data_IF_838104348732
#
_entry.id   IF_838104348732
#
_cell.length_a   1.000
_cell.length_b   1.000
_cell.length_c   1.000
_cell.angle_alpha   90.00
_cell.angle_beta   90.00
_cell.angle_gamma   90.00
#
_symmetry.space_group_name_H-M   'P 1'
#
loop_
_entity.id
_entity.type
_entity.pdbx_description
1 polymer ?
#
# COMPACT_ATOMS: atom_id res chain seq x y z
N UNK A 1 15.05 3.77 2.07
CA UNK A 1 14.33 2.72 2.34
C UNK A 1 14.34 1.98 1.13
N UNK A 2 14.33 0.96 0.61
CA UNK A 2 14.08 0.77 -1.48
C UNK A 2 12.39 0.43 -1.18
N UNK A 3 11.71 1.02 -2.11
CA UNK A 3 10.55 0.56 -2.72
C UNK A 3 10.55 0.35 -3.89
N UNK A 4 9.69 -1.00 -3.53
CA UNK A 4 9.97 -2.05 -4.98
C UNK A 4 8.03 -2.02 -5.00
N UNK A 5 7.94 -1.95 -6.46
CA UNK A 5 6.27 -1.97 -7.03
C UNK A 5 6.05 -3.45 -7.50
N UNK A 6 5.38 -4.43 -7.07
CA UNK A 6 4.87 -5.74 -8.19
C UNK A 6 4.25 -5.38 -9.52
N UNK A 7 4.43 -5.71 -10.33
CA UNK A 7 3.58 -5.46 -11.38
C UNK A 7 2.17 -4.91 -11.24
N UNK A 8 0.77 -5.78 -10.55
CA UNK A 8 0.18 -5.19 -10.36
C UNK A 8 -0.18 -4.12 -9.78
N UNK A 9 1.11 -3.67 -8.30
CA UNK A 9 0.83 -2.27 -8.21
C UNK A 9 1.38 -1.27 -8.86
N UNK A 10 2.38 -1.51 -9.84
CA UNK A 10 2.33 -0.75 -10.62
C UNK A 10 1.27 -0.09 -11.44
N UNK A 11 0.76 -0.98 -11.81
CA UNK A 11 -0.58 -0.94 -12.69
C UNK A 11 -1.86 -0.26 -12.11
N UNK A 12 -1.95 -0.51 -10.59
CA UNK A 12 -2.87 0.26 -10.25
C UNK A 12 -2.16 1.64 -9.71
N UNK A 13 -1.06 1.84 -9.09
CA UNK A 13 -0.87 3.16 -8.89
C UNK A 13 -0.63 3.93 -10.42
N UNK A 14 -0.20 3.47 -11.59
CA UNK A 14 -0.18 4.22 -12.87
C UNK A 14 -1.42 4.64 -13.09
N UNK A 15 -2.78 3.81 -13.28
CA UNK A 15 -3.91 4.03 -13.03
C UNK A 15 -5.00 4.87 -12.27
N UNK A 16 -4.11 5.26 -11.76
CA UNK A 16 -4.78 6.55 -10.72
C UNK A 16 -4.25 8.12 -11.13
N UNK A 17 -3.04 7.87 -11.91
CA UNK A 17 -2.59 9.27 -12.49
C UNK A 17 -3.61 9.87 -13.31
N UNK A 18 -4.30 9.00 -13.97
CA UNK A 18 -5.67 9.39 -15.36
C UNK A 18 -6.90 9.61 -14.62
N UNK A 19 -7.25 8.63 -13.72
CA UNK A 19 -8.55 8.76 -13.20
C UNK A 19 -8.74 9.64 -11.43
N UNK A 20 -7.40 9.64 -10.80
CA UNK A 20 -7.89 10.42 -9.70
C UNK A 20 -6.71 10.71 -8.89
N UNK A 21 -6.07 11.88 -9.19
CA UNK A 21 -4.61 12.12 -8.76
C UNK A 21 -4.99 12.29 -6.90
N UNK A 22 -6.09 12.69 -6.60
CA UNK A 22 -6.19 12.75 -5.02
C UNK A 22 -6.11 11.30 -4.11
N UNK A 23 -5.99 10.29 -5.07
CA UNK A 23 -6.11 9.03 -4.73
C UNK A 23 -4.32 8.94 -4.94
N UNK A 24 -3.92 9.17 -5.43
CA UNK A 24 -2.04 9.22 -5.76
C UNK A 24 -1.47 9.59 -4.43
N UNK A 25 -2.21 11.26 -4.29
CA UNK A 25 -1.30 11.70 -3.43
C UNK A 25 -1.71 10.96 -2.08
N UNK A 26 -2.59 10.03 -1.94
CA UNK A 26 -2.89 9.77 -0.29
C UNK A 26 -1.71 8.49 -0.31
N UNK A 27 -1.51 7.84 -1.68
CA UNK A 27 -0.72 6.46 -1.57
C UNK A 27 0.49 7.02 -1.45
N UNK A 28 0.74 8.25 -2.26
CA UNK A 28 2.19 8.68 -1.93
C UNK A 28 2.58 9.05 -0.53
N UNK A 29 1.47 9.38 0.43
CA UNK A 29 1.79 9.75 1.96
C UNK A 29 1.72 8.68 2.77
N UNK A 30 1.15 7.67 2.10
CA UNK A 30 1.24 6.30 3.44
C UNK A 30 2.41 5.57 2.99
N UNK A 31 2.91 5.87 1.77
CA UNK A 31 4.37 5.59 1.70
C UNK A 31 5.43 5.64 2.47
N UNK A 32 5.36 7.30 2.24
CA UNK A 32 6.75 8.03 3.41
C UNK A 32 5.87 7.33 4.35
N UNK A 33 4.68 7.98 5.12
CA UNK A 33 4.94 6.81 6.58
C UNK A 33 5.00 5.86 7.18
N UNK A 34 5.26 4.90 6.09
CA UNK A 34 5.30 3.28 6.27
C UNK A 34 7.04 3.70 6.38
N UNK A 35 7.49 4.73 5.66
CA UNK A 35 8.99 4.70 5.62
C UNK A 35 9.56 4.97 7.16
N UNK A 36 8.84 5.55 7.85
CA UNK A 36 9.03 6.68 9.58
C UNK A 36 8.51 5.05 10.38
N UNK A 37 7.59 5.00 10.30
CA UNK A 37 6.37 3.73 11.04
C UNK A 37 5.82 2.66 10.39
N UNK A 38 6.63 1.77 10.13
CA UNK A 38 6.13 0.38 9.33
C UNK A 38 4.74 -0.43 9.63
N UNK A 39 3.89 -0.45 10.80
CA UNK A 39 3.33 -1.17 11.61
C UNK A 39 2.17 -0.04 12.60
N UNK A 40 2.39 1.18 12.00
CA UNK A 40 1.95 1.81 12.91
C UNK A 40 1.23 3.14 12.50
N UNK A 41 0.58 4.12 12.61
CA UNK A 41 0.14 5.34 11.90
C UNK A 41 -0.86 5.22 11.03
N UNK A 42 -1.02 6.25 10.01
CA UNK A 42 -2.17 6.63 9.62
C UNK A 42 -2.63 5.57 8.77
N UNK A 43 -3.87 5.31 8.44
CA UNK A 43 -4.80 4.01 7.31
C UNK A 43 -4.95 3.08 8.41
N UNK A 44 -5.22 3.18 9.41
CA UNK A 44 -5.21 1.90 10.30
C UNK A 44 -4.45 0.75 10.15
N UNK A 45 -2.87 1.12 10.23
CA UNK A 45 -2.09 -1.01 9.60
C UNK A 45 -3.18 -1.41 10.07
N UNK A 46 -2.82 -2.97 9.60
CA UNK A 46 -3.30 -4.18 10.10
C UNK A 46 -3.00 -5.34 9.22
N UNK A 47 -2.44 -6.19 10.14
CA UNK A 47 -1.73 -7.28 9.64
C UNK A 47 -2.48 -8.16 8.97
N UNK A 48 -2.28 -8.91 7.78
CA UNK A 48 -2.81 -9.81 6.76
C UNK A 48 -2.56 -11.27 7.14
N UNK A 49 -3.70 -11.96 6.81
CA UNK A 49 -3.72 -13.48 7.23
C UNK A 49 -3.71 -14.73 6.18
N UNK A 50 -3.42 -15.48 6.20
CA UNK A 50 -3.69 -17.08 5.38
C UNK A 50 -2.91 -16.46 4.45
N UNK A 51 -2.95 -16.43 3.15
CA UNK A 51 -2.18 -16.32 2.05
C UNK A 51 -1.29 -14.75 1.51
N UNK A 52 -2.14 -14.11 2.45
CA UNK A 52 -1.35 -12.36 2.74
C UNK A 52 -0.85 -12.32 3.76
N UNK A 53 -0.44 -13.58 4.54
CA UNK A 53 0.66 -13.33 5.83
C UNK A 53 2.05 -13.23 5.83
N UNK A 54 2.28 -12.01 6.21
CA UNK A 54 3.57 -11.25 6.38
C UNK A 54 3.11 -9.88 5.84
N UNK A 55 1.97 -9.86 5.33
CA UNK A 55 1.67 -8.42 4.74
C UNK A 55 1.16 -7.58 5.46
N UNK A 56 0.79 -6.68 5.60
CA UNK A 56 -0.20 -5.19 5.99
C UNK A 56 -0.98 -4.81 4.91
N UNK A 57 -2.35 -4.35 5.23
CA UNK A 57 -2.68 -3.36 4.53
C UNK A 57 -2.90 -1.79 5.51
N UNK A 58 -3.07 -0.48 4.89
CA UNK A 58 -3.33 0.66 5.23
C UNK A 58 -4.68 0.69 4.26
N UNK A 59 -5.52 1.86 4.64
CA UNK A 59 -6.74 2.01 4.04
C UNK A 59 -6.66 3.24 3.35
N UNK A 60 -6.92 3.58 1.69
CA UNK A 60 -6.35 5.04 1.62
C UNK A 60 -7.85 5.57 1.17
N UNK A 61 -8.77 4.82 1.37
CA UNK A 61 -10.06 5.53 1.76
C UNK A 61 -10.98 4.38 1.95
N UNK A 62 -12.00 4.78 1.91
CA UNK A 62 -13.21 3.67 2.30
C UNK A 62 -12.93 2.39 1.34
N UNK A 63 -13.08 2.32 -0.06
CA UNK A 63 -12.98 1.24 -0.94
C UNK A 63 -11.39 0.63 -1.38
N UNK A 64 -10.38 1.31 -0.99
CA UNK A 64 -9.23 0.99 -1.47
C UNK A 64 -7.99 0.56 -0.30
N UNK A 65 -7.43 -0.37 -0.58
CA UNK A 65 -6.30 -0.35 0.38
C UNK A 65 -4.92 -0.34 -0.44
N UNK A 66 -3.99 -0.17 0.56
CA UNK A 66 -2.46 -0.36 -0.06
C UNK A 66 -2.00 -1.10 0.89
N UNK A 67 -1.11 -2.18 0.04
CA UNK A 67 -0.75 -3.64 0.74
C UNK A 67 0.31 -3.54 0.39
N UNK A 68 1.24 -4.14 1.72
CA UNK A 68 2.75 -4.06 1.36
C UNK A 68 2.87 -4.78 2.29
N UNK A 69 4.73 -4.91 2.45
CA UNK A 69 5.08 -5.77 3.06
C UNK A 69 6.57 -5.15 3.17
N UNK A 70 7.24 -5.20 4.29
CA UNK A 70 8.60 -4.70 5.01
C UNK A 70 9.28 -5.68 5.39
N UNK A 71 10.63 -5.52 4.07
CA UNK A 71 11.61 -6.78 4.74
C UNK A 71 12.60 -6.33 4.68
N UNK A 72 13.91 -6.03 6.15
CA UNK A 72 14.82 -5.49 5.63
C UNK A 72 15.26 -3.92 5.61
N UNK A 73 15.54 -3.50 4.57
CA UNK A 73 15.68 -1.99 4.10
C UNK A 73 14.91 -1.71 3.13
N UNK A 74 13.86 -2.81 2.87
CA UNK A 74 12.72 -2.15 1.40
C UNK A 74 11.16 -2.86 1.49
N UNK A 75 10.51 -1.68 1.21
CA UNK A 75 8.99 -1.95 1.16
C UNK A 75 8.72 -2.30 0.09
N UNK A 76 7.69 -3.69 -0.10
CA UNK A 76 7.28 -4.14 -1.39
C UNK A 76 5.91 -3.41 -1.55
N UNK A 77 5.19 -3.04 -1.89
CA UNK A 77 4.13 -2.28 -2.80
C UNK A 77 3.51 -3.67 -3.28
N UNK A 78 2.30 -4.28 -2.78
CA UNK A 78 1.47 -5.32 -3.42
C UNK A 78 0.06 -5.16 -4.70
N UNK A 79 -0.04 -4.11 -3.86
CA UNK A 79 -1.34 -3.24 -4.65
C UNK A 79 -1.87 -2.48 -4.13
N UNK A 80 -2.22 -1.47 -4.56
CA UNK A 80 -2.68 -0.20 -4.02
C UNK A 80 -4.26 0.07 -4.82
N UNK A 81 -5.16 -0.50 -4.70
CA UNK A 81 -6.39 -0.81 -5.26
C UNK A 81 -7.44 -1.32 -4.95
N UNK A 82 -8.57 -1.52 -4.83
CA UNK A 82 -9.56 -2.35 -4.31
C UNK A 82 -9.40 -2.64 -3.09
N UNK A 83 -9.82 -3.66 -2.61
CA UNK A 83 -9.74 -4.42 -0.95
C UNK A 83 -8.78 -5.38 -1.56
N UNK A 84 -8.13 -6.19 -0.67
CA UNK A 84 -7.46 -7.07 -0.55
C UNK A 84 -7.95 -8.36 -0.46
N UNK A 85 -9.20 -8.96 0.27
CA UNK A 85 -9.92 -9.90 0.41
C UNK A 85 -10.80 -10.58 -0.40
N UNK A 86 -10.88 -10.43 -1.47
CA UNK A 86 -11.63 -10.91 -2.55
C UNK A 86 -11.19 -12.41 -2.21
#
# INVERSE_FOLDING_TARGET
MKITFSKNAWEDYTSWLTEDKKMLKKINDLIKEIQRTPFEGRGKPEPLKYELSGYWSRRIDREHRLVYQVSGNEILIYSCRYHYDK
#
